data_IF_103564989415
#
_entry.id   IF_103564989415
#
_cell.length_a   1.000
_cell.length_b   1.000
_cell.length_c   1.000
_cell.angle_alpha   90.00
_cell.angle_beta   90.00
_cell.angle_gamma   90.00
#
_symmetry.space_group_name_H-M   'P 1'
#
loop_
_entity.id
_entity.type
_entity.pdbx_description
1 polymer ?
#
# COMPACT_ATOMS: atom_id res chain seq x y z
N UNK A 1 11.31 -2.20 -17.05
CA UNK A 1 11.21 -0.56 -17.59
C UNK A 1 12.03 0.13 -18.54
N UNK A 2 11.81 1.34 -19.31
CA UNK A 2 12.35 1.86 -20.24
C UNK A 2 11.94 3.12 -19.94
N UNK A 3 13.25 3.97 -19.97
CA UNK A 3 13.12 5.60 -19.95
C UNK A 3 11.58 5.89 -20.49
N UNK A 4 10.75 6.78 -20.20
CA UNK A 4 9.77 7.01 -20.40
C UNK A 4 8.33 6.13 -20.20
N UNK A 5 8.81 5.04 -19.16
CA UNK A 5 7.59 4.16 -19.45
C UNK A 5 6.50 4.82 -18.54
N UNK A 6 5.60 4.87 -18.55
CA UNK A 6 4.48 5.21 -17.27
C UNK A 6 4.53 4.16 -16.18
N UNK A 7 4.71 3.98 -14.93
CA UNK A 7 3.97 3.80 -13.91
C UNK A 7 2.86 4.02 -13.07
N UNK A 8 2.03 2.80 -13.10
CA UNK A 8 1.05 2.29 -12.99
C UNK A 8 0.87 1.34 -11.99
N UNK A 9 -0.28 1.37 -10.93
CA UNK A 9 -0.51 0.35 -9.82
C UNK A 9 -2.42 0.46 -10.05
N UNK A 10 -2.27 -0.80 -9.70
CA UNK A 10 -3.83 -1.45 -9.41
C UNK A 10 -4.52 -0.87 -8.04
N UNK A 11 -5.94 -1.13 -8.14
CA UNK A 11 -6.51 -0.46 -6.71
C UNK A 11 -5.86 0.83 -6.04
N UNK A 12 -5.78 0.30 -4.85
CA UNK A 12 -5.37 1.44 -3.41
C UNK A 12 -4.60 1.10 -2.53
N UNK A 13 -3.72 1.24 -2.01
CA UNK A 13 -2.41 0.88 -1.52
C UNK A 13 -2.64 1.67 -0.03
N UNK A 14 -1.96 0.83 0.87
CA UNK A 14 -1.87 1.45 2.10
C UNK A 14 -3.18 0.57 3.14
N UNK A 15 -3.88 0.07 2.85
CA UNK A 15 -4.98 -0.54 3.41
C UNK A 15 -5.02 -1.73 4.06
N UNK A 16 -4.21 -2.59 3.55
CA UNK A 16 -3.83 -3.56 3.88
C UNK A 16 -2.57 -3.46 5.36
N UNK A 17 -1.82 -2.37 5.54
CA UNK A 17 -1.09 -2.31 6.56
C UNK A 17 -1.59 -1.38 7.47
N UNK A 18 -3.17 -0.28 7.29
CA UNK A 18 -3.93 0.03 8.44
C UNK A 18 -4.70 -1.10 8.77
N UNK A 19 -5.22 -2.17 8.03
CA UNK A 19 -5.46 -3.49 8.79
C UNK A 19 -5.31 -3.93 10.13
N UNK A 20 -3.68 -3.94 9.76
CA UNK A 20 -2.88 -4.59 10.75
C UNK A 20 -2.45 -3.69 11.87
N UNK A 21 -1.98 -2.76 11.48
CA UNK A 21 -2.29 -1.30 12.56
C UNK A 21 -3.55 -1.75 13.21
N UNK A 22 -4.79 -1.47 12.81
CA UNK A 22 -6.14 -1.46 14.03
C UNK A 22 -6.06 -3.19 14.40
N UNK A 23 -5.76 -3.92 13.69
CA UNK A 23 -5.91 -5.42 14.18
C UNK A 23 -4.68 -5.46 15.71
N UNK A 24 -3.38 -4.55 15.83
CA UNK A 24 -2.72 -4.84 16.67
C UNK A 24 -2.74 -3.89 18.03
N UNK A 25 -3.81 -2.39 17.39
CA UNK A 25 -4.31 -1.62 18.24
C UNK A 25 -5.16 -2.13 19.72
N UNK A 26 -6.30 -3.47 18.35
CA UNK A 26 -7.16 -3.66 19.01
C UNK A 26 -7.11 -4.89 20.33
N UNK A 27 -5.86 -5.85 19.85
CA UNK A 27 -5.26 -6.57 20.83
C UNK A 27 -4.69 -6.01 21.88
N UNK A 28 -3.82 -5.30 21.63
CA UNK A 28 -3.37 -4.33 22.50
C UNK A 28 -4.69 -3.95 23.71
N UNK A 29 -5.45 -3.18 23.43
CA UNK A 29 -6.38 -2.68 24.26
C UNK A 29 -7.17 -4.15 24.96
N UNK A 30 -7.73 -4.74 24.24
CA UNK A 30 -8.01 -6.10 24.93
C UNK A 30 -7.07 -6.92 25.88
N UNK A 31 -6.34 -6.91 25.65
CA UNK A 31 -5.33 -7.61 26.14
C UNK A 31 -5.51 -6.52 27.66
N UNK A 32 -5.01 -5.12 27.52
CA UNK A 32 -5.15 -4.48 28.84
C UNK A 32 -6.52 -4.28 29.79
N UNK A 33 -7.59 -4.68 29.02
CA UNK A 33 -8.76 -5.07 29.79
C UNK A 33 -8.72 -6.19 30.85
N UNK A 34 -8.13 -7.16 29.97
CA UNK A 34 -8.20 -8.58 30.79
C UNK A 34 -6.83 -8.59 31.34
N UNK A 35 -6.05 -7.80 31.55
CA UNK A 35 -5.04 -7.89 32.90
C UNK A 35 -5.87 -7.09 34.26
N UNK A 36 -6.45 -5.71 33.73
CA UNK A 36 -7.38 -5.16 34.77
C UNK A 36 -8.84 -5.91 35.24
N UNK A 37 -9.37 -6.81 34.65
CA UNK A 37 -10.03 -7.28 35.02
C UNK A 37 -9.75 -8.57 35.83
N UNK A 38 -8.17 -9.13 35.46
CA UNK A 38 -7.68 -10.21 36.57
C UNK A 38 -7.13 -9.48 37.92
N UNK A 39 -7.12 -8.52 37.98
CA UNK A 39 -6.23 -7.48 39.16
C UNK A 39 -8.10 -7.26 40.12
N UNK A 40 -8.58 -6.68 39.49
CA UNK A 40 -10.26 -6.06 39.93
C UNK A 40 -10.72 -7.61 40.31
N UNK A 41 -10.28 -8.32 41.79
CA UNK A 41 -11.00 -9.36 41.93
C UNK A 41 -13.15 -9.21 42.51
N UNK A 42 -13.74 -8.52 41.92
CA UNK A 42 -14.86 -8.21 41.47
C UNK A 42 -15.37 -8.58 40.19
N UNK A 43 -14.70 -9.21 38.93
CA UNK A 43 -15.41 -9.54 37.67
C UNK A 43 -14.98 -10.70 37.56
N UNK A 44 -15.44 -11.75 38.78
CA UNK A 44 -14.80 -12.96 38.17
C UNK A 44 -16.00 -13.74 37.10
N UNK A 45 -17.32 -12.61 36.90
CA UNK A 45 -18.41 -13.16 35.85
C UNK A 45 -17.98 -12.95 34.16
N UNK A 46 -18.05 -14.15 33.72
CA UNK A 46 -18.39 -14.25 32.43
C UNK A 46 -19.04 -12.92 31.19
N UNK A 47 -19.70 -12.33 31.97
CA UNK A 47 -20.01 -10.99 31.75
C UNK A 47 -19.08 -9.67 31.23
N UNK A 48 -17.88 -9.38 32.51
CA UNK A 48 -16.70 -8.85 32.13
C UNK A 48 -15.80 -9.15 31.10
N UNK A 49 -15.85 -10.38 30.13
CA UNK A 49 -15.52 -10.70 29.31
C UNK A 49 -16.12 -10.56 28.04
N UNK A 50 -17.52 -10.23 28.06
CA UNK A 50 -18.12 -9.69 26.92
C UNK A 50 -18.10 -8.32 26.58
N UNK A 51 -17.68 -7.59 27.44
CA UNK A 51 -17.52 -5.95 27.16
C UNK A 51 -15.93 -5.66 26.73
N UNK A 52 -15.53 -6.70 27.25
CA UNK A 52 -13.53 -6.43 26.46
C UNK A 52 -13.88 -6.98 24.60
N UNK A 53 -14.71 -7.22 24.13
CA UNK A 53 -14.46 -7.27 22.86
C UNK A 53 -13.98 -5.95 21.93
N UNK A 54 -12.97 -6.73 20.72
CA UNK A 54 -13.07 -5.55 20.14
C UNK A 54 -13.65 -4.89 19.14
N UNK A 55 -13.83 -3.73 19.16
CA UNK A 55 -14.97 -2.90 18.19
C UNK A 55 -14.30 -3.00 16.54
N UNK A 56 -14.81 -3.62 16.11
CA UNK A 56 -14.13 -3.74 14.08
C UNK A 56 -15.49 -2.63 13.00
N UNK A 57 -16.62 -2.32 14.02
CA UNK A 57 -17.22 -1.61 13.03
C UNK A 57 -17.27 -0.72 12.39
N UNK A 58 -17.24 -0.56 11.30
CA UNK A 58 -16.77 0.33 9.87
C UNK A 58 -15.78 0.09 9.51
N UNK A 59 -14.80 -0.81 10.21
CA UNK A 59 -13.64 -1.02 9.88
C UNK A 59 -13.57 -2.74 8.60
N UNK A 60 -14.31 -2.69 7.94
CA UNK A 60 -14.29 -4.27 7.49
C UNK A 60 -13.35 -4.11 6.55
N UNK A 61 -13.27 -3.03 5.51
CA UNK A 61 -12.66 -3.02 4.54
C UNK A 61 -11.19 -2.74 4.51
N UNK A 62 -10.93 -2.34 5.59
CA UNK A 62 -9.34 -2.58 6.14
C UNK A 62 -8.84 -3.97 6.66
N UNK A 63 -9.74 -4.47 7.24
CA UNK A 63 -9.86 -5.82 8.13
C UNK A 63 -9.84 -6.69 6.27
N UNK A 64 -10.69 -6.87 5.35
CA UNK A 64 -10.81 -7.58 4.27
C UNK A 64 -9.41 -7.57 3.74
N UNK A 65 -8.82 -5.89 3.80
CA UNK A 65 -7.68 -6.13 2.95
C UNK A 65 -6.39 -6.87 3.19
N UNK A 66 -6.12 -6.47 4.94
CA UNK A 66 -5.40 -7.52 5.48
C UNK A 66 -5.03 -8.69 5.28
N UNK A 67 -6.70 -9.42 5.97
CA UNK A 67 -6.62 -11.12 6.13
C UNK A 67 -7.41 -11.71 4.72
N UNK A 68 -7.57 -10.94 4.12
CA UNK A 68 -8.24 -11.73 2.23
C UNK A 68 -6.99 -10.98 0.97
N UNK A 69 -6.27 -10.92 0.90
CA UNK A 69 -5.53 -10.19 -0.25
C UNK A 69 -5.77 -11.23 -0.99
N UNK A 70 -6.51 -10.27 -2.08
CA UNK A 70 -6.64 -11.12 -3.51
C UNK A 70 -5.70 -10.72 -5.14
N UNK A 71 -5.42 -12.15 -5.19
CA UNK A 71 -4.30 -11.94 -6.86
C UNK A 71 -5.38 -11.53 -8.07
N UNK A 72 -4.96 -9.80 -8.32
CA UNK A 72 -5.53 -9.23 -9.55
C UNK A 72 -5.36 -9.43 -10.71
N UNK A 73 -5.89 -10.72 -10.64
CA UNK A 73 -6.46 -11.66 -12.12
C UNK A 73 -7.32 -10.50 -13.24
N UNK A 74 -8.41 -10.09 -12.25
CA UNK A 74 -8.82 -9.39 -13.53
C UNK A 74 -8.12 -7.89 -14.00
N UNK A 75 -7.09 -7.35 -13.25
CA UNK A 75 -5.53 -6.21 -14.09
C UNK A 75 -5.25 -6.84 -15.01
N UNK A 76 -4.78 -8.37 -14.73
CA UNK A 76 -3.95 -8.75 -16.12
C UNK A 76 -4.74 -8.90 -17.25
N UNK A 77 -6.47 -9.58 -16.97
CA UNK A 77 -7.02 -9.64 -18.36
C UNK A 77 -7.37 -8.49 -18.91
N UNK A 78 -7.87 -7.88 -17.85
CA UNK A 78 -7.94 -6.16 -18.73
C UNK A 78 -6.91 -5.75 -19.22
N UNK A 79 -5.13 -5.48 -19.36
CA UNK A 79 -4.28 -5.35 -19.65
C UNK A 79 -4.82 -5.97 -20.86
N UNK A 80 -4.62 -7.57 -21.23
CA UNK A 80 -4.48 -8.25 -21.85
C UNK A 80 -5.62 -8.17 -23.22
N UNK A 81 -6.55 -7.52 -22.52
CA UNK A 81 -7.85 -7.09 -23.56
C UNK A 81 -7.93 -5.58 -24.29
N UNK A 82 -7.42 -4.93 -23.86
CA UNK A 82 -6.71 -3.98 -24.08
C UNK A 82 -5.50 -3.87 -24.99
N UNK A 83 -5.10 -4.73 -25.40
CA UNK A 83 -3.90 -5.13 -26.10
C UNK A 83 -2.44 -4.38 -25.43
N UNK A 84 -2.69 -3.91 -23.90
CA UNK A 84 -1.49 -3.65 -23.34
C UNK A 84 -0.18 -4.57 -22.82
N UNK A 85 0.69 -4.71 -23.11
CA UNK A 85 1.92 -5.52 -22.52
C UNK A 85 2.92 -4.48 -21.60
N UNK A 86 2.73 -4.87 -20.29
CA UNK A 86 3.96 -4.29 -19.46
C UNK A 86 5.29 -4.38 -19.80
N UNK A 87 6.06 -3.61 -20.06
CA UNK A 87 7.37 -3.83 -20.04
C UNK A 87 8.18 -4.37 -18.20
N UNK A 88 7.38 -3.83 -17.61
CA UNK A 88 7.70 -4.70 -15.74
C UNK A 88 6.13 -4.96 -15.33
N UNK A 89 6.34 -5.92 -14.48
CA UNK A 89 5.10 -5.87 -13.43
C UNK A 89 5.99 -6.73 -12.31
N UNK A 90 5.55 -6.18 -11.18
CA UNK A 90 5.46 -7.20 -9.85
C UNK A 90 4.45 -6.68 -8.91
N UNK A 91 4.36 -7.84 -8.13
CA UNK A 91 2.66 -7.13 -7.00
C UNK A 91 3.79 -6.50 -6.00
N UNK A 92 2.88 -5.58 -5.39
CA UNK A 92 3.27 -4.70 -4.06
C UNK A 92 3.07 -5.78 -2.95
N UNK A 93 4.18 -6.03 -2.14
CA UNK A 93 4.17 -6.95 -0.53
C UNK A 93 4.83 -6.00 0.46
N UNK A 94 5.95 -5.83 0.00
CA UNK A 94 6.70 -4.79 0.83
C UNK A 94 6.38 -3.33 0.95
N UNK A 95 5.51 -2.34 0.17
CA UNK A 95 5.23 -1.53 -0.04
C UNK A 95 5.87 -0.83 -1.26
N UNK A 96 4.77 -0.15 -2.13
CA UNK A 96 5.21 0.63 -3.44
C UNK A 96 6.32 0.76 -3.47
N UNK A 97 7.30 1.79 -2.43
CA UNK A 97 8.78 2.10 -2.27
C UNK A 97 9.83 0.97 -2.90
N UNK A 98 9.58 -0.59 -1.77
CA UNK A 98 10.26 -1.35 -2.30
C UNK A 98 10.24 -1.98 -3.58
N UNK A 99 9.20 -2.42 -4.44
CA UNK A 99 8.78 -2.48 -5.39
C UNK A 99 9.26 -1.76 -6.36
N UNK A 100 9.02 -0.72 -6.18
CA UNK A 100 9.36 -0.09 -7.37
C UNK A 100 10.73 0.63 -8.05
N UNK A 101 11.55 0.18 -6.40
CA UNK A 101 13.19 0.17 -6.56
C UNK A 101 13.70 -1.06 -7.20
N UNK A 102 13.13 -2.24 -6.76
CA UNK A 102 13.27 -3.48 -7.53
C UNK A 102 13.22 -3.28 -8.91
N UNK A 103 11.95 -2.72 -9.86
CA UNK A 103 11.97 -2.71 -11.19
C UNK A 103 12.87 -1.68 -11.88
N UNK A 104 13.40 -0.48 -11.08
CA UNK A 104 14.52 0.70 -11.38
C UNK A 104 15.85 -0.03 -11.85
N UNK A 105 16.09 -0.84 -10.18
CA UNK A 105 17.40 -1.75 -10.13
C UNK A 105 17.73 -2.37 -11.05
N UNK A 106 16.75 -3.74 -11.64
CA UNK A 106 16.60 -4.47 -12.45
C UNK A 106 16.71 -3.55 -13.90
N UNK A 107 16.42 -2.73 -14.16
CA UNK A 107 15.97 -2.14 -15.45
C UNK A 107 17.64 -1.30 -15.60
N UNK A 108 17.84 -0.90 -14.90
CA UNK A 108 19.01 0.20 -14.72
C UNK A 108 18.04 1.63 -15.23
N UNK A 109 17.15 1.99 -14.50
CA UNK A 109 16.21 3.22 -14.70
C UNK A 109 16.17 3.78 -13.05
N UNK A 110 16.16 5.42 -13.82
CA UNK A 110 15.55 5.98 -12.31
C UNK A 110 13.86 6.03 -12.21
N UNK A 111 13.06 6.94 -11.27
CA UNK A 111 11.82 7.12 -11.15
C UNK A 111 11.45 8.48 -10.73
N UNK A 112 10.40 9.22 -11.35
CA UNK A 112 9.49 10.06 -10.00
C UNK A 112 8.50 9.76 -10.22
N UNK A 113 7.85 9.58 -8.72
CA UNK A 113 6.42 9.34 -8.74
C UNK A 113 5.49 10.66 -7.94
N UNK A 114 4.32 10.85 -8.41
CA UNK A 114 3.76 11.89 -8.09
C UNK A 114 2.98 11.78 -6.27
N UNK A 115 3.12 11.93 -5.40
CA UNK A 115 2.35 12.13 -3.83
C UNK A 115 0.64 12.04 -4.67
N UNK A 116 0.41 12.99 -5.04
CA UNK A 116 -1.36 13.25 -5.85
C UNK A 116 -1.82 12.48 -6.56
N UNK A 117 -1.37 11.31 -7.17
CA UNK A 117 -1.92 10.15 -8.15
C UNK A 117 -1.39 9.16 -7.05
N UNK A 118 -0.99 8.92 -5.99
CA UNK A 118 -0.99 7.66 -5.28
C UNK A 118 -2.48 7.48 -4.91
N UNK A 119 -3.12 6.33 -5.65
CA UNK A 119 -4.29 5.73 -4.96
C UNK A 119 -4.19 5.62 -3.53
N UNK A 120 -5.53 6.13 -2.52
CA UNK A 120 -5.32 6.05 -1.31
C UNK A 120 -7.14 5.64 -1.59
N UNK A 121 -7.46 4.83 -0.58
CA UNK A 121 -8.82 4.69 -0.04
C UNK A 121 -9.32 5.72 1.61
N UNK A 122 -10.79 6.41 1.06
CA UNK A 122 -11.18 7.40 2.17
C UNK A 122 -10.92 6.32 3.87
N UNK A 123 -11.18 5.18 3.92
CA UNK A 123 -10.97 4.41 5.43
C UNK A 123 -9.54 4.61 5.80
N UNK A 124 -8.95 4.07 4.68
CA UNK A 124 -7.29 4.03 4.87
C UNK A 124 -6.60 5.38 5.34
N UNK A 125 -7.17 6.61 4.49
CA UNK A 125 -6.85 7.51 4.99
C UNK A 125 -7.32 8.04 7.28
N UNK A 126 -9.10 7.85 6.76
CA UNK A 126 -9.36 8.19 8.24
C UNK A 126 -8.66 7.29 9.00
N UNK A 127 -8.42 5.98 8.78
CA UNK A 127 -7.47 5.25 10.40
C UNK A 127 -6.35 6.16 10.45
N UNK A 128 -5.16 6.14 9.09
CA UNK A 128 -3.84 6.59 9.52
C UNK A 128 -4.03 7.93 10.45
N UNK A 129 -5.13 8.65 10.23
CA UNK A 129 -5.24 9.76 10.97
C UNK A 129 -5.75 9.86 12.59
N UNK A 130 -6.68 8.64 12.66
CA UNK A 130 -6.90 8.20 14.08
C UNK A 130 -5.73 7.50 14.60
N UNK A 131 -4.59 7.17 13.99
CA UNK A 131 -3.28 6.43 14.42
C UNK A 131 -2.51 7.42 14.39
N UNK A 132 -2.29 9.02 14.16
CA UNK A 132 -1.26 9.63 14.22
C UNK A 132 -0.90 9.20 13.01
N UNK A 133 -0.61 8.74 12.18
CA UNK A 133 0.39 7.96 11.07
C UNK A 133 0.30 9.52 9.68
N UNK A 134 1.06 9.33 8.94
CA UNK A 134 0.78 9.79 7.75
C UNK A 134 0.49 8.77 6.30
N UNK A 135 -0.35 8.74 5.72
CA UNK A 135 -1.27 7.60 4.85
C UNK A 135 -0.35 7.69 3.42
N UNK A 136 0.65 9.22 2.88
CA UNK A 136 1.71 8.68 2.30
C UNK A 136 2.46 7.57 2.51
N UNK A 137 3.29 7.46 3.52
CA UNK A 137 4.00 7.19 4.23
C UNK A 137 3.51 5.67 4.34
N UNK A 138 2.18 5.19 4.61
CA UNK A 138 1.95 4.25 5.15
C UNK A 138 1.78 3.30 3.43
N UNK A 139 1.51 4.03 2.49
CA UNK A 139 1.03 3.34 1.01
C UNK A 139 2.78 3.23 0.26
N UNK A 140 3.36 3.77 1.12
CA UNK A 140 5.06 3.69 0.37
C UNK A 140 5.66 2.63 0.61
N UNK A 141 5.45 2.15 2.25
CA UNK A 141 6.38 1.16 3.11
C UNK A 141 5.35 0.56 3.67
N UNK A 142 4.30 0.32 4.03
CA UNK A 142 3.53 -0.80 4.70
C UNK A 142 3.49 -2.36 3.97
N UNK A 143 3.65 -2.20 2.97
CA UNK A 143 3.47 -3.69 2.18
C UNK A 143 1.85 -4.40 2.39
N UNK A 144 1.97 -5.72 2.16
CA UNK A 144 0.91 -6.56 1.89
C UNK A 144 -0.31 -5.98 1.36
N UNK A 145 -0.36 -5.51 0.36
CA UNK A 145 -1.34 -4.55 -0.13
C UNK A 145 -1.83 -5.75 -1.64
N UNK A 146 -0.62 -6.46 -2.19
CA UNK A 146 -1.00 -7.30 -3.30
C UNK A 146 -1.48 -6.81 -4.35
N UNK A 147 -1.41 -5.68 -4.17
CA UNK A 147 -1.59 -4.71 -5.94
C UNK A 147 -0.95 -4.90 -6.78
N UNK A 148 -0.70 -4.80 -7.92
CA UNK A 148 0.11 -4.85 -8.87
C UNK A 148 1.02 -3.40 -9.39
N UNK A 149 1.76 -3.27 -9.23
CA UNK A 149 2.99 -1.94 -9.46
C UNK A 149 3.46 -2.56 -11.10
N UNK A 150 3.29 -2.05 -12.41
CA UNK A 150 3.62 -2.09 -13.53
C UNK A 150 4.05 -1.32 -14.68
N UNK A 151 5.01 -1.24 -15.47
CA UNK A 151 5.37 -0.14 -16.36
C UNK A 151 4.52 -0.38 -17.73
N UNK A 152 4.27 0.65 -18.50
CA UNK A 152 4.24 0.53 -19.57
C UNK A 152 3.90 1.62 -20.46
N UNK A 153 4.83 1.27 -22.18
CA UNK A 153 4.88 2.55 -23.13
C UNK A 153 3.99 3.64 -22.98
N UNK A 154 4.78 4.67 -22.79
CA UNK A 154 3.82 6.05 -23.15
C UNK A 154 2.85 6.14 -24.31
N UNK A 155 3.38 5.64 -25.34
CA UNK A 155 2.06 5.43 -26.41
C UNK A 155 0.87 4.62 -25.69
N UNK A 156 0.46 3.95 -24.58
CA UNK A 156 -0.61 3.31 -24.26
C UNK A 156 -1.13 4.06 -23.40
N UNK A 157 -0.93 5.15 -23.27
CA UNK A 157 -1.16 6.20 -22.19
C UNK A 157 -3.07 6.29 -21.54
N UNK A 158 -3.18 6.64 -22.91
CA UNK A 158 -4.65 6.48 -23.40
C UNK A 158 -5.38 5.51 -23.27
N UNK A 159 -4.81 4.15 -23.36
CA UNK A 159 -5.74 2.82 -23.28
C UNK A 159 -5.47 2.53 -21.59
N UNK A 160 -4.70 2.48 -21.15
CA UNK A 160 -4.44 2.26 -19.68
C UNK A 160 -5.02 3.55 -18.87
N UNK A 161 -5.37 4.47 -19.26
CA UNK A 161 -6.11 5.50 -18.49
C UNK A 161 -7.46 5.12 -18.34
N UNK A 162 -8.00 4.40 -19.60
CA UNK A 162 -9.33 3.51 -19.16
C UNK A 162 -9.77 2.84 -18.59
N UNK A 163 -8.75 1.86 -18.21
CA UNK A 163 -8.76 0.57 -17.41
C UNK A 163 -9.46 0.88 -16.30
N UNK A 164 -10.29 0.84 -15.46
CA UNK A 164 -10.70 0.71 -14.34
C UNK A 164 -9.67 0.21 -13.01
N UNK A 165 -9.67 1.02 -11.93
CA UNK A 165 -8.72 0.45 -10.78
C UNK A 165 -7.54 0.30 -11.39
N UNK A 166 -6.99 1.42 -12.14
CA UNK A 166 -5.67 1.59 -12.57
C UNK A 166 -5.12 2.94 -12.64
N UNK A 167 -3.99 3.57 -11.86
CA UNK A 167 -3.64 4.65 -11.62
C UNK A 167 -2.38 4.41 -12.15
N UNK A 168 -1.82 6.14 -12.94
CA UNK A 168 -0.52 6.06 -13.27
C UNK A 168 0.02 7.27 -12.39
N UNK A 169 1.00 6.49 -11.64
CA UNK A 169 1.16 7.49 -10.55
C UNK A 169 2.34 7.75 -10.92
N UNK A 170 3.27 7.63 -11.73
CA UNK A 170 4.92 8.27 -12.41
C UNK A 170 5.01 8.14 -13.25
N UNK A 171 6.80 7.79 -13.85
CA UNK A 171 7.12 7.52 -14.81
C UNK A 171 8.48 7.42 -14.73
N UNK A 172 9.26 6.54 -15.53
CA UNK A 172 10.55 6.08 -15.62
C UNK A 172 11.83 7.13 -15.82
N UNK A 173 12.73 7.32 -15.49
CA UNK A 173 13.27 8.23 -16.06
C UNK A 173 14.95 7.83 -16.49
N UNK A 174 15.93 8.25 -16.43
CA UNK A 174 17.69 8.09 -16.70
C UNK A 174 17.68 7.92 -15.24
N UNK A 175 18.51 7.20 -15.24
CA UNK A 175 19.24 6.40 -14.01
C UNK A 175 19.94 7.35 -13.31
N UNK A 176 20.50 8.04 -13.90
CA UNK A 176 21.25 9.48 -13.20
C UNK A 176 20.77 10.20 -12.23
N UNK A 177 18.75 10.49 -12.58
CA UNK A 177 17.68 11.21 -12.26
C UNK A 177 17.92 10.82 -10.43
N UNK A 178 18.29 9.30 -10.56
CA UNK A 178 17.79 8.49 -9.08
C UNK A 178 16.21 8.18 -8.84
N UNK A 179 16.05 7.96 -7.62
CA UNK A 179 14.55 7.72 -7.53
C UNK A 179 13.97 8.66 -6.68
N UNK A 180 12.51 8.96 -7.11
CA UNK A 180 12.34 10.32 -6.65
C UNK A 180 10.49 10.32 -5.86
N UNK A 181 10.47 10.69 -5.23
CA UNK A 181 8.87 11.10 -4.46
C UNK A 181 8.63 12.67 -4.62
N UNK A 182 7.71 13.61 -5.75
CA UNK A 182 7.91 14.43 -6.09
C UNK A 182 6.36 15.06 -4.77
N UNK A 183 6.41 15.57 -4.02
CA UNK A 183 5.20 16.08 -2.86
C UNK A 183 3.85 16.96 -3.71
N UNK A 184 3.23 17.27 -3.22
CA UNK A 184 1.73 17.53 -3.91
C UNK A 184 2.16 19.32 -3.86
N UNK A 185 3.34 20.17 -2.59
CA UNK A 185 3.72 21.08 -3.28
C UNK A 185 5.01 21.29 -3.91
N UNK A 186 5.39 19.76 -4.26
CA UNK A 186 6.52 20.35 -5.79
C UNK A 186 7.61 19.79 -5.01
N UNK A 187 8.12 19.29 -3.96
CA UNK A 187 9.23 19.21 -3.68
C UNK A 187 9.35 17.69 -3.69
N UNK A 188 10.91 17.27 -3.91
CA UNK A 188 11.61 16.19 -4.53
C UNK A 188 12.05 15.43 -3.34
N UNK A 189 12.04 14.83 -2.82
CA UNK A 189 12.05 13.71 -1.33
C UNK A 189 12.13 12.13 -2.32
N UNK A 190 14.05 11.99 -2.04
CA UNK A 190 14.44 10.97 -2.30
C UNK A 190 13.77 9.53 -1.96
N UNK A 191 13.12 8.67 -2.62
CA UNK A 191 12.51 7.33 -2.47
C UNK A 191 13.66 6.51 -1.57
N UNK A 192 13.09 6.18 -0.39
CA UNK A 192 13.30 5.18 0.08
C UNK A 192 12.81 3.76 0.43
N UNK A 193 13.25 2.36 0.24
CA UNK A 193 12.65 1.27 0.86
C UNK A 193 12.62 1.09 1.87
N UNK A 194 12.03 1.18 3.27
CA UNK A 194 11.99 0.83 4.59
C UNK A 194 11.49 -1.17 4.51
N UNK A 195 11.08 -2.16 3.50
CA UNK A 195 10.98 -3.04 3.64
C UNK A 195 12.40 -3.56 4.42
N UNK A 196 11.54 -4.89 4.75
CA UNK A 196 12.87 -6.03 5.20
C UNK A 196 13.93 -6.41 4.28
N UNK A 197 14.96 -6.10 4.51
CA UNK A 197 16.53 -6.65 3.89
C UNK A 197 17.01 -7.28 4.44
N UNK A 198 17.17 -9.00 3.75
CA UNK A 198 17.98 -10.07 4.53
C UNK A 198 19.33 -9.61 4.66
N UNK A 199 19.90 -8.54 3.97
CA UNK A 199 21.51 -8.70 3.63
C UNK A 199 21.93 -7.27 4.37
N UNK A 200 20.78 -6.47 4.91
CA UNK A 200 21.63 -5.62 6.39
C UNK A 200 21.08 -5.79 7.58
N UNK A 201 22.01 -6.78 7.97
CA UNK A 201 21.89 -7.24 9.22
C UNK A 201 23.36 -6.80 9.64
#
# INVERSE_FOLDING_TARGET
AKETDLICVSGDLGAAYMGLQLLEREKAVFNQQLQEAHRNEKTKTTEGLYEAQPDFSGKEYLLERQLKPEARRDIVQALAAANIRPTSMIDISDGLSSELLHICTQSGVGCRIYEEHIPLDYQTAVMAEELNMNVTTCALNGGEDYELLFTVPIADHEKVSQIKDIKIIGHITKAELGYALISRDGQEFELKAQGWNPLKQ
#
